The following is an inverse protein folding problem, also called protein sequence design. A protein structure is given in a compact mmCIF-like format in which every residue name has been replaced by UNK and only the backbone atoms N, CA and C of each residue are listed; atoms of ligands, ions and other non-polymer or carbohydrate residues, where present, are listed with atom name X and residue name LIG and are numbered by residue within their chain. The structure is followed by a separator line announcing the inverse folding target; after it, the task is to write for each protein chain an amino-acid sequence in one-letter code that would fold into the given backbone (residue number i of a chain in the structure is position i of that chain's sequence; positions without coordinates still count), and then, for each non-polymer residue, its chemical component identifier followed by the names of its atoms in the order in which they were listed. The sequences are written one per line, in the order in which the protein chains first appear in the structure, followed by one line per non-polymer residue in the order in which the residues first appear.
data_IF_072876498963
#
_entry.id   IF_072876498963
#
_cell.length_a   1.000
_cell.length_b   1.000
_cell.length_c   1.000
_cell.angle_alpha   90.00
_cell.angle_beta   90.00
_cell.angle_gamma   90.00
#
_symmetry.space_group_name_H-M   'P 1'
#
loop_
_entity.id
_entity.type
_entity.pdbx_description
1 polymer ?
#
# COMPACT_ATOMS: atom_id res chain seq x y z
N UNK A 1 -4.89 -26.02 -29.33
CA UNK A 1 -6.37 -25.26 -28.59
C UNK A 1 -6.35 -24.50 -27.36
N UNK A 2 -5.37 -24.71 -26.73
CA UNK A 2 -4.75 -23.95 -25.18
C UNK A 2 -4.78 -22.10 -25.85
N UNK A 3 -4.19 -22.20 -26.61
CA UNK A 3 -3.59 -20.66 -27.36
C UNK A 3 -4.97 -19.74 -27.99
N UNK A 4 -6.14 -20.66 -28.56
CA UNK A 4 -7.62 -20.08 -28.82
C UNK A 4 -8.09 -19.90 -27.31
N UNK A 5 -8.28 -20.96 -26.43
CA UNK A 5 -9.06 -20.51 -24.84
C UNK A 5 -8.36 -19.26 -24.19
N UNK A 6 -6.86 -19.40 -25.04
CA UNK A 6 -5.93 -17.51 -24.14
C UNK A 6 -6.88 -16.63 -24.54
N UNK A 7 -6.56 -16.79 -25.82
CA UNK A 7 -7.12 -15.40 -26.57
C UNK A 7 -8.56 -15.10 -26.55
N UNK A 8 -9.40 -15.65 -26.62
CA UNK A 8 -10.79 -15.58 -25.83
C UNK A 8 -10.72 -15.35 -24.51
N UNK A 9 -10.25 -15.51 -23.56
CA UNK A 9 -9.91 -14.93 -22.28
C UNK A 9 -9.34 -13.62 -21.95
N UNK A 10 -8.38 -13.29 -22.92
CA UNK A 10 -8.29 -11.95 -23.15
C UNK A 10 -8.84 -10.90 -23.54
N UNK A 11 -9.61 -11.23 -24.93
CA UNK A 11 -10.09 -10.52 -25.59
C UNK A 11 -12.01 -10.26 -24.18
N UNK A 12 -12.32 -11.30 -24.03
CA UNK A 12 -13.22 -11.40 -22.79
C UNK A 12 -12.88 -10.29 -21.93
N UNK A 13 -11.61 -10.27 -21.30
CA UNK A 13 -11.38 -9.46 -19.79
C UNK A 13 -11.08 -8.06 -20.45
N UNK A 14 -10.44 -8.10 -21.28
CA UNK A 14 -10.38 -6.40 -21.84
C UNK A 14 -11.68 -6.01 -22.19
N UNK A 15 -13.02 -6.54 -23.00
CA UNK A 15 -13.81 -6.14 -23.34
C UNK A 15 -14.65 -5.61 -22.02
N UNK A 16 -15.09 -6.77 -20.78
CA UNK A 16 -15.87 -7.07 -20.08
C UNK A 16 -14.72 -5.82 -18.69
N UNK A 17 -13.49 -6.04 -18.31
CA UNK A 17 -13.11 -5.55 -17.07
C UNK A 17 -12.20 -4.13 -17.39
N UNK A 18 -11.62 -4.20 -18.47
CA UNK A 18 -11.04 -2.68 -19.02
C UNK A 18 -11.30 -1.69 -19.59
N UNK A 19 -12.64 -2.11 -20.76
CA UNK A 19 -13.20 -1.36 -21.26
C UNK A 19 -14.75 -0.65 -20.76
N UNK A 20 -15.79 -2.01 -20.59
CA UNK A 20 -17.01 -1.43 -20.10
C UNK A 20 -16.93 -0.72 -18.68
N UNK A 21 -16.10 -0.89 -18.00
CA UNK A 21 -15.31 -0.55 -16.12
C UNK A 21 -14.63 0.03 -16.23
N UNK A 22 -14.40 1.26 -15.73
CA UNK A 22 -13.28 2.41 -15.69
C UNK A 22 -12.55 2.43 -14.11
N UNK A 23 -13.03 1.44 -13.51
CA UNK A 23 -12.93 1.50 -11.95
C UNK A 23 -11.73 0.25 -11.31
N UNK A 24 -11.20 -0.21 -12.27
CA UNK A 24 -10.12 -1.60 -12.02
C UNK A 24 -8.76 -1.31 -11.40
N UNK A 25 -8.25 -0.22 -11.30
CA UNK A 25 -7.09 -0.01 -11.09
C UNK A 25 -6.61 0.37 -9.46
N UNK A 26 -5.91 0.25 -8.62
CA UNK A 26 -5.59 0.36 -7.64
C UNK A 26 -5.56 1.62 -6.49
N UNK A 27 -5.82 2.77 -7.11
CA UNK A 27 -6.08 3.72 -6.84
C UNK A 27 -7.67 4.99 -7.31
N UNK A 28 -8.34 3.77 -7.56
CA UNK A 28 -9.82 4.37 -8.25
C UNK A 28 -10.06 4.81 -6.55
N UNK A 29 -9.94 4.10 -5.40
CA UNK A 29 -10.78 4.45 -3.61
C UNK A 29 -9.50 4.92 -3.55
N UNK A 30 -8.95 6.33 -3.20
CA UNK A 30 -8.07 6.77 -2.15
C UNK A 30 -7.54 5.92 -0.83
N UNK A 31 -6.79 5.52 -0.74
CA UNK A 31 -6.73 5.27 1.09
C UNK A 31 -7.47 3.94 1.16
N UNK A 32 -7.70 3.32 0.40
CA UNK A 32 -8.71 1.73 0.55
C UNK A 32 -7.46 0.89 0.11
N UNK A 33 -6.73 -0.28 0.92
CA UNK A 33 -5.75 -1.37 0.97
C UNK A 33 -6.63 -2.02 -0.08
N UNK A 34 -4.97 -2.69 -0.93
CA UNK A 34 -5.52 -3.39 -2.07
C UNK A 34 -4.66 -5.25 -1.69
N UNK A 35 -5.45 -4.78 -0.29
CA UNK A 35 -4.51 -6.28 0.62
C UNK A 35 -5.88 -7.24 0.96
N UNK A 36 -5.65 -8.51 0.48
CA UNK A 36 -6.42 -9.28 1.26
C UNK A 36 -5.83 -10.01 2.39
N UNK A 37 -5.16 -9.92 3.26
CA UNK A 37 -4.18 -10.43 3.91
C UNK A 37 -5.15 -10.50 5.56
N UNK A 38 -5.97 -9.44 5.30
CA UNK A 38 -6.91 -10.12 6.91
C UNK A 38 -7.74 -10.62 6.69
N UNK A 39 -8.44 -11.44 5.47
CA UNK A 39 -9.12 -12.47 5.05
C UNK A 39 -8.42 -13.79 4.76
N UNK A 40 -7.10 -13.68 4.40
CA UNK A 40 -6.04 -14.51 3.78
C UNK A 40 -6.03 -15.44 5.34
N UNK A 41 -5.49 -14.68 6.40
CA UNK A 41 -4.95 -14.89 7.83
C UNK A 41 -6.16 -15.33 8.98
N UNK A 42 -7.14 -14.79 8.67
CA UNK A 42 -8.07 -15.58 8.93
C UNK A 42 -8.52 -17.09 8.72
N UNK A 43 -8.54 -16.94 7.04
CA UNK A 43 -8.75 -18.17 6.36
C UNK A 43 -7.70 -19.55 6.68
N UNK A 44 -6.58 -18.86 6.82
CA UNK A 44 -5.07 -19.94 7.35
C UNK A 44 -5.71 -20.23 8.73
N UNK A 45 -5.80 -19.41 10.01
CA UNK A 45 -6.61 -19.93 11.23
C UNK A 45 -7.63 -20.85 11.13
N UNK A 46 -8.65 -20.91 10.09
CA UNK A 46 -9.71 -22.01 10.11
C UNK A 46 -9.00 -23.08 9.40
N UNK A 47 -7.78 -23.04 8.54
CA UNK A 47 -7.57 -24.20 8.00
C UNK A 47 -6.43 -25.12 8.65
N UNK A 48 -5.59 -24.26 9.25
CA UNK A 48 -4.58 -24.89 9.97
C UNK A 48 -4.99 -24.86 11.16
N UNK A 49 -5.59 -24.70 12.13
CA UNK A 49 -6.10 -24.70 13.48
C UNK A 49 -7.60 -25.09 13.97
N UNK A 50 -8.33 -24.45 12.72
CA UNK A 50 -9.96 -24.86 13.31
C UNK A 50 -10.07 -26.65 12.60
N UNK A 51 -9.88 -26.62 11.36
CA UNK A 51 -10.46 -27.41 10.63
C UNK A 51 -9.18 -28.97 10.26
N UNK A 52 -7.77 -28.22 10.58
CA UNK A 52 -6.88 -29.24 10.19
C UNK A 52 -6.53 -29.61 8.54
N UNK A 53 -7.08 -28.97 7.63
CA UNK A 53 -7.74 -28.82 6.36
C UNK A 53 -8.51 -29.99 5.85
N UNK A 54 -9.15 -30.41 6.88
CA UNK A 54 -9.82 -31.61 6.40
C UNK A 54 -11.70 -31.31 5.87
N UNK A 55 -12.25 -32.51 5.74
CA UNK A 55 -13.31 -32.52 5.32
C UNK A 55 -14.27 -32.45 6.16
N UNK A 56 -15.19 -31.70 6.78
CA UNK A 56 -15.65 -31.93 8.18
C UNK A 56 -17.54 -31.74 7.86
N UNK A 57 -17.97 -32.78 8.39
CA UNK A 57 -19.59 -33.02 8.21
C UNK A 57 -19.93 -31.42 8.78
N UNK A 58 -20.93 -31.30 8.34
CA UNK A 58 -21.86 -29.84 8.11
C UNK A 58 -21.97 -29.81 9.77
N UNK A 59 -22.68 -30.84 10.78
CA UNK A 59 -22.75 -30.94 12.21
C UNK A 59 -21.52 -30.15 13.08
N UNK A 60 -20.06 -30.83 12.64
CA UNK A 60 -19.17 -30.70 13.70
C UNK A 60 -18.70 -29.15 12.45
N UNK A 61 -19.24 -29.02 11.38
CA UNK A 61 -18.54 -27.19 10.85
C UNK A 61 -19.17 -26.41 11.83
N UNK A 62 -20.32 -26.46 12.26
CA UNK A 62 -21.51 -25.70 12.83
C UNK A 62 -20.70 -25.53 14.29
N UNK A 63 -20.48 -26.31 14.50
CA UNK A 63 -19.43 -26.23 16.34
C UNK A 63 -18.21 -25.36 16.57
N UNK A 64 -17.24 -25.79 15.31
CA UNK A 64 -16.40 -25.46 15.09
C UNK A 64 -16.38 -23.96 15.09
N UNK A 65 -16.99 -23.57 13.87
CA UNK A 65 -17.73 -22.36 13.78
C UNK A 65 -18.02 -21.05 14.57
N UNK A 66 -18.42 -21.72 15.74
CA UNK A 66 -19.09 -20.90 17.00
C UNK A 66 -18.01 -20.83 17.62
N UNK A 67 -17.29 -21.80 18.08
CA UNK A 67 -16.08 -21.88 19.10
C UNK A 67 -15.44 -20.68 18.70
N UNK A 68 -14.92 -20.85 17.13
CA UNK A 68 -13.81 -20.31 16.36
C UNK A 68 -14.11 -18.35 16.83
N UNK A 69 -15.61 -18.31 16.21
CA UNK A 69 -15.79 -16.61 16.59
C UNK A 69 -16.37 -16.34 17.85
N UNK A 70 -16.35 -17.21 18.67
CA UNK A 70 -16.33 -17.05 20.69
C UNK A 70 -15.07 -16.54 21.10
N UNK A 71 -13.87 -17.45 20.53
CA UNK A 71 -12.31 -17.39 20.92
C UNK A 71 -11.87 -16.10 20.14
N UNK A 72 -12.00 -16.05 19.03
CA UNK A 72 -11.70 -14.07 18.53
C UNK A 72 -12.57 -13.37 19.23
N UNK A 73 -13.63 -13.45 19.95
CA UNK A 73 -14.24 -12.45 20.75
C UNK A 73 -13.85 -11.63 21.88
N UNK A 74 -13.53 -13.35 22.53
CA UNK A 74 -12.30 -13.65 23.86
C UNK A 74 -11.72 -12.85 23.64
N UNK A 75 -10.85 -12.95 23.04
CA UNK A 75 -9.08 -12.52 22.58
C UNK A 75 -9.02 -11.33 22.11
N UNK A 76 -10.22 -10.19 21.53
CA UNK A 76 -10.57 -9.01 21.46
C UNK A 76 -11.22 -8.27 22.57
N UNK A 77 -12.07 -8.83 23.08
CA UNK A 77 -12.66 -8.80 24.71
C UNK A 77 -11.49 -8.60 25.57
N UNK A 78 -10.33 -9.75 25.70
CA UNK A 78 -9.11 -9.79 27.11
C UNK A 78 -8.49 -8.82 26.78
N UNK A 79 -8.49 -8.49 25.38
CA UNK A 79 -7.04 -7.32 24.75
C UNK A 79 -5.61 -8.73 24.38
N UNK A 80 -5.73 -9.54 24.54
CA UNK A 80 -4.66 -10.53 24.29
C UNK A 80 -4.81 -10.45 22.36
N UNK A 81 -5.61 -9.91 21.96
CA UNK A 81 -5.49 -9.50 20.34
C UNK A 81 -6.05 -8.19 20.15
N UNK A 82 -5.22 -7.42 19.53
CA UNK A 82 -5.73 -5.61 19.16
C UNK A 82 -5.54 -5.40 17.87
N UNK A 83 -6.12 -3.97 17.61
CA UNK A 83 -6.38 -3.61 16.17
C UNK A 83 -5.26 -2.82 16.43
N UNK A 84 -4.60 -2.94 15.09
CA UNK A 84 -3.04 -2.31 15.01
C UNK A 84 -3.93 -0.84 14.40
N UNK A 85 -3.57 0.26 14.97
CA UNK A 85 -4.21 1.36 14.59
C UNK A 85 -3.24 2.49 13.58
N UNK A 86 -2.17 2.40 14.16
CA UNK A 86 -1.10 2.88 13.29
C UNK A 86 -0.08 1.58 12.75
N UNK A 87 0.75 1.88 11.22
CA UNK A 87 1.63 0.33 10.86
C UNK A 87 3.25 1.02 11.47
N UNK A 88 3.64 -0.27 11.99
CA UNK A 88 4.97 -0.17 12.09
C UNK A 88 5.83 0.17 11.31
N UNK A 89 6.94 0.90 11.65
CA UNK A 89 7.59 1.34 10.42
C UNK A 89 8.70 0.15 10.52
N UNK A 90 9.08 -1.01 9.67
CA UNK A 90 10.65 -1.59 9.60
C UNK A 90 11.26 -0.60 9.40
N UNK A 91 12.49 -1.54 9.84
CA UNK A 91 13.93 -1.15 9.66
C UNK A 91 14.16 -1.00 8.03
N UNK A 92 13.51 -1.13 7.29
CA UNK A 92 13.86 -1.54 6.01
C UNK A 92 13.04 -0.71 5.00
N UNK A 93 12.10 -0.20 5.86
CA UNK A 93 11.45 0.70 5.30
C UNK A 93 12.20 2.41 5.96
N UNK A 94 12.55 2.40 6.79
CA UNK A 94 13.52 3.31 7.51
C UNK A 94 14.95 3.70 6.86
N UNK A 95 15.27 2.90 6.57
CA UNK A 95 16.84 2.35 5.60
C UNK A 95 16.30 3.21 4.20
N UNK A 96 14.95 2.41 3.41
CA UNK A 96 14.78 3.04 2.08
C UNK A 96 14.36 4.86 2.11
N UNK A 97 13.56 5.01 3.34
CA UNK A 97 13.11 6.35 3.26
C UNK A 97 14.35 7.05 3.54
N UNK A 98 15.37 7.21 4.30
CA UNK A 98 16.45 7.88 4.94
C UNK A 98 17.44 7.72 3.37
N UNK A 99 17.49 6.88 2.54
CA UNK A 99 17.98 6.64 0.82
C UNK A 99 17.47 7.77 -0.28
N UNK A 100 15.71 7.61 0.37
CA UNK A 100 15.38 8.23 -0.57
C UNK A 100 15.22 9.66 -0.53
N UNK A 101 15.35 9.90 1.12
CA UNK A 101 15.07 11.38 1.39
C UNK A 101 16.45 12.73 1.26
N UNK A 102 18.01 11.15 0.43
CA UNK A 102 18.99 11.75 0.38
C UNK A 102 19.62 11.93 -1.13
N UNK A 103 18.36 11.07 -1.72
CA UNK A 103 18.55 11.06 -2.84
C UNK A 103 17.75 12.50 -3.73
N UNK A 104 18.61 13.29 -4.58
CA UNK A 104 18.46 14.58 -5.54
C UNK A 104 16.96 14.59 -5.82
N UNK A 105 16.19 13.97 -6.15
CA UNK A 105 14.61 14.11 -6.41
C UNK A 105 13.99 14.90 -5.90
N UNK A 106 13.78 15.52 -7.14
CA UNK A 106 12.80 16.69 -6.71
C UNK A 106 11.18 17.14 -5.82
N UNK A 107 10.82 17.22 -4.89
CA UNK A 107 9.84 17.48 -4.79
C UNK A 107 9.08 18.77 -4.86
N UNK A 108 7.55 18.65 -5.39
CA UNK A 108 7.05 19.91 -5.17
C UNK A 108 6.13 19.74 -4.13
N UNK A 109 6.13 21.10 -3.03
CA UNK A 109 4.55 20.89 -2.30
C UNK A 109 3.63 22.33 -2.53
N UNK A 110 2.32 21.55 -2.41
CA UNK A 110 1.12 22.14 -2.34
C UNK A 110 0.53 22.43 -0.39
N UNK A 111 0.31 23.88 -0.69
CA UNK A 111 -0.09 24.12 0.87
C UNK A 111 -1.40 23.98 1.05
N UNK A 112 -2.48 23.15 1.88
CA UNK A 112 -3.92 23.94 1.93
C UNK A 112 -4.44 24.16 3.36
N UNK A 113 -3.48 24.67 3.97
CA UNK A 113 -2.95 24.90 5.57
C UNK A 113 -3.14 24.09 6.57
N UNK A 114 -4.11 22.81 6.60
CA UNK A 114 -4.57 21.12 7.08
C UNK A 114 -3.47 20.83 6.92
N UNK A 115 -3.76 20.29 5.67
CA UNK A 115 -2.84 19.49 4.49
C UNK A 115 -1.26 20.23 3.72
N UNK A 116 -1.01 19.28 3.74
CA UNK A 116 0.16 19.88 2.44
C UNK A 116 0.30 18.06 1.41
N UNK A 117 0.17 18.42 0.12
CA UNK A 117 0.70 17.44 -0.93
C UNK A 117 2.04 17.91 -1.35
N UNK A 118 2.34 16.15 -1.47
CA UNK A 118 3.67 16.71 -2.10
C UNK A 118 3.76 15.34 -3.43
N UNK A 119 4.39 15.85 -4.10
CA UNK A 119 4.74 15.28 -5.78
C UNK A 119 6.21 15.08 -5.75
N UNK A 120 6.92 13.79 -5.95
CA UNK A 120 7.88 13.21 -6.16
C UNK A 120 7.99 12.17 -7.67
N UNK A 121 8.84 12.62 -8.54
CA UNK A 121 9.28 11.79 -9.60
C UNK A 121 9.55 10.06 -9.32
N UNK A 122 9.01 9.35 -9.62
CA UNK A 122 9.11 7.45 -9.33
C UNK A 122 10.38 7.40 -10.13
N UNK A 123 10.58 5.96 -10.05
CA UNK A 123 11.50 5.33 -10.24
C UNK A 123 13.06 6.09 -10.50
N UNK A 124 14.10 6.48 -11.85
CA UNK A 124 15.03 7.04 -12.13
C UNK A 124 15.01 8.17 -12.14
N UNK A 125 13.93 9.01 -12.60
CA UNK A 125 13.73 10.24 -12.74
C UNK A 125 13.86 11.22 -11.59
N UNK A 126 14.42 12.28 -12.16
CA UNK A 126 15.16 13.45 -10.85
C UNK A 126 13.72 14.63 -11.03
N UNK A 127 13.20 14.88 -11.71
CA UNK A 127 12.28 16.35 -12.02
C UNK A 127 11.16 15.93 -12.31
N UNK A 128 10.16 16.42 -11.98
CA UNK A 128 8.56 16.25 -12.26
C UNK A 128 7.87 17.85 -12.95
N UNK A 129 7.19 17.64 -14.12
CA UNK A 129 6.65 18.68 -14.84
C UNK A 129 4.99 19.15 -14.31
N UNK A 130 4.74 20.16 -14.39
CA UNK A 130 3.45 20.86 -14.21
C UNK A 130 1.96 20.00 -14.57
N UNK A 131 2.39 19.44 -15.63
CA UNK A 131 1.13 18.52 -16.55
C UNK A 131 1.36 16.71 -15.92
N UNK A 132 2.24 17.23 -15.01
CA UNK A 132 2.67 15.09 -14.61
C UNK A 132 1.20 15.77 -13.41
N UNK A 133 1.62 16.95 -12.61
CA UNK A 133 0.42 16.65 -11.45
C UNK A 133 -0.79 17.01 -11.98
N UNK A 134 -0.99 17.94 -12.96
CA UNK A 134 -2.68 18.01 -13.65
C UNK A 134 -2.99 16.39 -13.96
N UNK A 135 -2.25 15.76 -14.17
CA UNK A 135 -2.48 14.25 -14.91
C UNK A 135 -2.80 13.22 -13.27
N UNK A 136 -1.73 13.53 -12.31
CA UNK A 136 -2.11 13.39 -11.19
C UNK A 136 -3.13 13.91 -10.50
N UNK A 137 -3.73 14.95 -10.72
CA UNK A 137 -4.84 15.52 -9.96
C UNK A 137 -6.45 15.25 -10.50
N UNK A 138 -6.27 15.26 -11.78
CA UNK A 138 -7.70 14.91 -12.49
C UNK A 138 -7.87 13.11 -12.12
N UNK A 139 -6.74 12.22 -11.89
CA UNK A 139 -6.71 10.83 -11.66
C UNK A 139 -7.86 10.24 -12.39
N UNK A 140 -8.35 10.64 -13.87
CA UNK A 140 -8.95 9.88 -15.20
C UNK A 140 -7.89 9.60 -15.84
N UNK A 141 -8.27 7.76 -15.61
CA UNK A 141 -7.79 7.25 -16.97
C UNK A 141 -9.08 6.26 -17.77
N UNK A 142 -8.57 6.71 -19.09
CA UNK A 142 -9.49 6.75 -19.94
C UNK A 142 -9.38 5.22 -20.61
N UNK A 143 -7.98 4.85 -20.78
CA UNK A 143 -7.44 3.38 -20.98
C UNK A 143 -6.27 2.91 -20.26
N UNK A 144 -6.06 1.44 -19.83
CA UNK A 144 -5.22 0.73 -19.35
C UNK A 144 -3.58 1.21 -19.72
N UNK A 145 -3.48 1.17 -20.89
CA UNK A 145 -2.40 2.20 -21.31
C UNK A 145 -2.13 3.46 -20.87
N UNK A 146 -3.18 4.06 -21.22
CA UNK A 146 -2.67 5.60 -19.75
C UNK A 146 -2.61 5.60 -18.95
N UNK A 147 -2.87 4.74 -18.32
CA UNK A 147 -2.81 4.41 -16.74
C UNK A 147 -1.90 3.69 -16.35
N UNK A 148 -0.98 2.80 -16.88
CA UNK A 148 0.01 2.06 -16.81
C UNK A 148 1.04 2.93 -17.56
N UNK A 149 1.20 3.89 -18.14
CA UNK A 149 2.07 4.88 -18.69
C UNK A 149 2.37 6.05 -17.51
N UNK A 150 1.27 6.12 -16.96
CA UNK A 150 1.08 7.29 -16.16
C UNK A 150 1.11 7.10 -14.54
N UNK A 151 0.03 6.53 -14.08
CA UNK A 151 -0.25 6.71 -12.46
C UNK A 151 0.92 6.13 -11.43
N UNK A 152 2.10 5.64 -12.51
CA UNK A 152 3.18 5.23 -11.37
C UNK A 152 4.37 6.31 -12.14
N UNK A 153 4.45 7.16 -12.55
CA UNK A 153 5.46 8.11 -12.94
C UNK A 153 5.75 9.20 -11.58
N UNK A 154 4.62 9.80 -11.17
CA UNK A 154 4.58 10.60 -9.91
C UNK A 154 4.19 10.14 -8.51
N UNK A 155 4.65 9.83 -7.38
CA UNK A 155 4.39 9.72 -6.31
C UNK A 155 3.66 10.72 -5.32
N UNK A 156 2.35 11.03 -5.25
CA UNK A 156 1.67 11.70 -4.49
C UNK A 156 2.00 11.32 -3.02
N UNK A 157 2.26 11.95 -2.23
CA UNK A 157 2.04 12.35 -1.02
C UNK A 157 0.93 13.09 -0.33
N UNK A 158 -0.35 12.78 0.57
CA UNK A 158 -1.01 13.92 1.52
C UNK A 158 -0.57 13.65 2.87
N UNK A 159 0.06 14.56 3.78
CA UNK A 159 0.31 14.56 4.74
C UNK A 159 -0.48 15.56 5.66
N UNK A 160 -0.66 15.66 6.81
CA UNK A 160 -0.97 16.85 8.12
C UNK A 160 0.27 18.24 7.97
N UNK A 161 -0.29 18.95 8.32
CA UNK A 161 0.49 19.90 8.29
C UNK A 161 1.14 20.06 9.74
N UNK A 162 1.38 18.72 10.50
CA UNK A 162 1.69 18.99 11.68
C UNK A 162 2.96 17.63 11.61
N UNK A 163 3.72 17.88 12.39
CA UNK A 163 5.32 17.64 12.59
C UNK A 163 5.09 15.95 13.85
N UNK A 164 3.80 16.57 14.35
CA UNK A 164 3.13 15.06 15.32
C UNK A 164 2.65 13.70 14.20
N UNK A 165 2.13 14.31 13.18
CA UNK A 165 0.93 13.10 12.96
C UNK A 165 1.43 12.88 11.49
N UNK A 166 2.38 13.04 11.14
CA UNK A 166 3.35 13.06 9.83
C UNK A 166 3.25 11.05 9.05
N UNK A 167 2.44 10.39 10.30
CA UNK A 167 2.61 8.83 10.11
C UNK A 167 1.39 8.75 9.63
N UNK A 168 0.09 9.23 9.83
CA UNK A 168 -1.02 9.50 9.07
C UNK A 168 -0.68 9.71 7.35
N UNK A 169 0.47 10.28 7.17
CA UNK A 169 0.48 10.33 5.79
C UNK A 169 0.25 9.29 4.72
N UNK A 170 -0.69 10.08 3.86
CA UNK A 170 -0.50 8.69 2.87
C UNK A 170 -0.08 8.78 1.69
N UNK A 171 0.09 7.89 0.42
CA UNK A 171 0.87 8.11 -1.04
C UNK A 171 0.43 7.09 -1.86
N UNK A 172 0.12 7.63 -2.65
CA UNK A 172 -0.35 6.57 -4.12
C UNK A 172 0.35 4.96 -4.38
N UNK A 173 1.88 4.85 -3.78
CA UNK A 173 2.62 3.62 -4.45
C UNK A 173 2.27 2.84 -3.93
N UNK A 174 2.51 1.63 -4.54
CA UNK A 174 2.17 0.04 -4.22
C UNK A 174 2.58 -0.68 -2.81
N UNK A 175 3.54 0.00 -2.40
CA UNK A 175 4.19 -0.60 -0.97
C UNK A 175 3.08 0.14 0.05
N UNK A 176 2.55 1.64 -0.42
CA UNK A 176 1.74 2.19 0.92
C UNK A 176 0.21 1.49 0.88
N UNK A 177 -0.34 1.24 -0.52
CA UNK A 177 -2.01 0.34 -0.78
C UNK A 177 -1.76 -1.25 0.39
N UNK A 178 -0.69 -1.51 0.36
CA UNK A 178 -0.14 -2.93 1.03
C UNK A 178 0.02 -3.11 2.61
N UNK A 179 1.08 -1.63 3.09
CA UNK A 179 1.46 -1.96 4.47
C UNK A 179 0.83 -0.88 4.87
N UNK A 180 0.08 0.52 4.25
CA UNK A 180 -0.02 1.74 4.93
C UNK A 180 0.83 2.57 5.41
N UNK A 181 2.01 2.37 5.35
CA UNK A 181 3.18 3.01 4.90
C UNK A 181 4.34 2.63 3.97
N UNK A 182 5.39 3.78 3.54
CA UNK A 182 6.23 3.56 2.38
C UNK A 182 7.45 4.49 3.00
N UNK A 183 8.19 4.33 2.14
CA UNK A 183 9.51 5.06 1.99
C UNK A 183 9.79 6.56 1.47
N UNK A 184 8.11 6.74 0.95
CA UNK A 184 8.19 7.94 0.43
C UNK A 184 7.28 9.14 1.52
N UNK A 185 6.10 8.73 2.31
CA UNK A 185 6.06 8.93 3.39
C UNK A 185 7.43 9.52 4.21
N UNK A 186 7.58 8.26 4.63
CA UNK A 186 8.94 8.59 6.06
C UNK A 186 10.18 9.45 5.33
N UNK A 187 10.30 9.54 3.88
CA UNK A 187 11.46 10.24 3.23
C UNK A 187 11.01 11.40 2.98
N UNK A 188 10.06 12.19 2.85
CA UNK A 188 9.33 13.12 2.91
C UNK A 188 9.65 14.11 4.55
N UNK A 189 9.00 12.85 5.68
CA UNK A 189 9.00 13.46 6.86
C UNK A 189 10.63 13.64 7.30
N UNK A 190 11.57 12.89 7.31
CA UNK A 190 13.20 12.81 7.23
C UNK A 190 13.56 14.38 6.80
N UNK A 191 13.28 14.79 5.41
CA UNK A 191 13.12 15.90 4.59
C UNK A 191 12.79 16.95 5.04
N UNK A 192 11.70 17.34 5.81
CA UNK A 192 10.91 17.94 6.64
C UNK A 192 11.10 17.90 8.35
N UNK A 193 12.09 17.35 7.99
CA UNK A 193 12.98 16.86 9.86
C UNK A 193 11.06 16.52 10.94
N UNK A 194 10.66 16.05 10.68
CA UNK A 194 9.37 15.49 11.29
C UNK A 194 9.79 14.72 12.36
N UNK A 195 10.81 13.95 11.78
CA UNK A 195 11.47 12.31 11.96
C UNK A 195 12.28 11.95 12.14
N UNK A 196 13.49 11.39 12.92
CA UNK A 196 14.28 11.53 12.95
C UNK A 196 15.04 9.33 12.65
N UNK A 197 15.75 8.97 11.49
CA UNK A 197 15.51 7.73 11.41
C UNK A 197 16.35 7.06 12.35
N UNK A 198 16.29 5.58 12.56
CA UNK A 198 17.11 4.75 14.02
C UNK A 198 18.65 4.69 13.02
N UNK A 199 19.59 5.24 14.03
CA UNK A 199 21.01 5.14 13.78
C UNK A 199 21.18 3.77 12.57
N UNK A 200 20.48 2.03 12.85
CA UNK A 200 20.76 1.10 12.41
C UNK A 200 20.12 1.38 10.85
N UNK A 201 19.66 2.66 10.08
CA UNK A 201 18.88 2.63 9.10
C UNK A 201 19.98 3.18 8.15
N UNK A 202 20.92 3.89 8.72
CA UNK A 202 21.95 4.96 8.37
C UNK A 202 23.20 4.04 8.10
N UNK A 203 23.11 2.87 8.69
CA UNK A 203 24.72 1.88 8.59
C UNK A 203 24.41 1.36 6.68
N UNK A 204 23.68 1.71 6.14
CA UNK A 204 23.90 1.37 4.50
C UNK A 204 23.93 2.13 3.73
N UNK A 205 25.21 2.02 2.98
CA UNK A 205 25.46 3.03 2.44
C UNK A 205 24.52 3.47 1.09
N UNK A 206 24.00 4.57 0.70
CA UNK A 206 23.33 5.03 -0.34
C UNK A 206 23.42 3.95 -1.60
N UNK A 207 22.23 3.56 -1.85
CA UNK A 207 22.25 2.99 -2.90
C UNK A 207 22.32 1.23 -2.82
N UNK A 208 22.71 0.98 -1.29
CA UNK A 208 22.41 -0.65 -1.52
C UNK A 208 21.30 -1.01 -0.58
N UNK A 209 21.10 -2.21 -1.22
CA UNK A 209 20.10 -2.84 -0.48
C UNK A 209 20.28 -3.23 1.02
N UNK A 210 19.67 -3.41 1.96
CA UNK A 210 19.64 -4.16 3.53
C UNK A 210 19.43 -5.68 3.28
N UNK A 211 20.58 -6.40 3.53
CA UNK A 211 20.54 -8.01 3.56
C UNK A 211 19.06 -8.35 3.61
N UNK A 212 18.53 -9.33 3.45
CA UNK A 212 17.83 -10.09 4.22
C UNK A 212 18.02 -11.10 5.50
N UNK A 213 17.63 -10.82 6.45
CA UNK A 213 17.61 -11.60 8.02
C UNK A 213 16.32 -11.90 8.32
#
# INVERSE_FOLDING_TARGET
MEAKKQIAFVEYFENEWLNSHNTWYENIQHFTPSTNDGLESFNKIIKDEDTYRERIPLSRFRIITFETVKQWSSQYKHKLKQYIQTPSITLDIWTKGYQWAKSDKSVISMNHGYTVEYYAPADDEFKISNNDIDTINTMKWNTFDQYRKRAFNVWYIKMQNDPTNWMKGICNCPAFFKCYVCKHVAGVSIRLKFCKPPPAAKDIPIGHKRKRG
#
